data_IF_012688665773
#
_entry.id   IF_012688665773
#
_cell.length_a   1.000
_cell.length_b   1.000
_cell.length_c   1.000
_cell.angle_alpha   90.00
_cell.angle_beta   90.00
_cell.angle_gamma   90.00
#
_symmetry.space_group_name_H-M   'P 1'
#
loop_
_entity.id
_entity.type
_entity.pdbx_description
1 polymer ?
#
# COMPACT_ATOMS: atom_id res chain seq x y z
N UNK A 1 1.53 4.41 -7.68
CA UNK A 1 1.19 5.90 -6.77
C UNK A 1 1.26 5.24 -5.92
N UNK A 2 1.80 5.71 -4.43
CA UNK A 2 1.61 5.86 -3.59
C UNK A 2 1.07 6.31 -2.40
N UNK A 3 1.22 5.85 -1.08
CA UNK A 3 0.00 7.06 -0.47
C UNK A 3 1.05 7.88 0.41
N UNK A 4 2.53 7.63 0.86
CA UNK A 4 2.68 8.36 1.28
C UNK A 4 4.20 8.79 0.45
N UNK A 5 4.80 9.61 0.47
CA UNK A 5 6.44 10.04 0.25
C UNK A 5 7.09 9.40 0.95
N UNK A 6 8.47 9.20 1.07
CA UNK A 6 9.72 8.40 1.50
C UNK A 6 9.80 8.57 3.27
N UNK A 7 9.17 9.62 4.31
CA UNK A 7 8.69 9.65 5.49
C UNK A 7 7.73 8.36 5.55
N UNK A 8 6.99 7.80 4.75
CA UNK A 8 5.87 7.31 5.25
C UNK A 8 6.19 5.83 5.43
N UNK A 9 6.49 4.97 6.80
CA UNK A 9 7.14 3.86 6.85
C UNK A 9 6.17 2.88 6.03
N UNK A 10 4.84 2.83 5.86
CA UNK A 10 4.01 2.47 5.11
C UNK A 10 4.60 1.65 3.93
N UNK A 11 4.81 2.82 2.98
CA UNK A 11 4.66 3.38 1.48
C UNK A 11 6.11 3.11 1.29
N UNK A 12 7.28 3.15 2.20
CA UNK A 12 8.71 2.62 2.10
C UNK A 12 9.23 1.10 2.03
N UNK A 13 8.37 0.05 3.24
CA UNK A 13 8.36 -1.19 3.12
C UNK A 13 7.68 -1.41 2.24
N UNK A 14 6.77 -1.40 2.00
CA UNK A 14 5.78 -2.08 0.91
C UNK A 14 6.08 -1.69 -0.39
N UNK A 15 6.67 -0.61 -1.08
CA UNK A 15 6.87 -0.36 -2.20
C UNK A 15 8.07 0.35 -2.56
N UNK A 16 8.89 1.07 -2.05
CA UNK A 16 10.07 1.71 -2.43
C UNK A 16 11.29 1.00 -1.85
N UNK A 17 11.29 0.20 -1.41
CA UNK A 17 12.43 -1.05 -0.98
C UNK A 17 12.98 -1.65 -1.98
N UNK A 18 11.72 -2.08 -3.35
CA UNK A 18 11.83 -2.65 -4.68
C UNK A 18 12.25 -1.48 -5.50
N UNK A 19 12.03 -0.39 -6.04
CA UNK A 19 12.49 0.35 -6.50
C UNK A 19 14.17 0.10 -7.03
N UNK A 20 15.10 0.14 -6.25
CA UNK A 20 16.51 -0.46 -6.71
C UNK A 20 16.46 -1.56 -7.91
N UNK A 21 15.88 -2.77 -7.29
CA UNK A 21 15.50 -3.91 -7.95
C UNK A 21 14.84 -3.89 -9.32
N UNK A 22 14.25 -3.52 -9.47
CA UNK A 22 13.00 -3.06 -10.60
C UNK A 22 13.97 -1.60 -11.57
N UNK A 23 14.78 -0.83 -11.20
CA UNK A 23 15.46 -0.44 -11.56
C UNK A 23 16.61 -1.25 -12.57
N UNK A 24 17.32 -1.80 -11.79
CA UNK A 24 18.43 -2.80 -12.07
C UNK A 24 18.52 -4.00 -13.45
N UNK A 25 16.56 -4.48 -13.06
CA UNK A 25 16.17 -5.23 -14.22
C UNK A 25 15.32 -4.30 -15.70
N UNK A 26 15.24 -3.14 -15.09
CA UNK A 26 15.31 -2.26 -16.53
C UNK A 26 14.08 -1.20 -16.58
N UNK A 27 13.61 -2.01 -15.56
CA UNK A 27 11.93 -0.83 -15.49
C UNK A 27 12.18 0.26 -14.58
N UNK A 28 11.88 1.59 -15.76
CA UNK A 28 11.55 2.88 -15.15
C UNK A 28 10.29 3.48 -14.14
N UNK A 29 10.45 3.60 -13.08
CA UNK A 29 9.60 3.51 -11.96
C UNK A 29 9.21 4.96 -11.90
N UNK A 30 9.11 5.54 -12.09
CA UNK A 30 7.76 7.50 -11.29
C UNK A 30 6.52 6.73 -10.03
N UNK A 31 7.31 7.43 -9.24
CA UNK A 31 6.52 6.92 -7.81
C UNK A 31 5.99 8.52 -7.40
N UNK A 32 4.86 8.72 -7.61
CA UNK A 32 4.09 9.85 -7.15
C UNK A 32 3.00 9.45 -5.79
N UNK A 33 3.82 10.60 -4.92
CA UNK A 33 2.87 10.04 -3.48
C UNK A 33 2.05 10.85 -3.71
N UNK A 34 0.78 10.67 -2.77
CA UNK A 34 -0.37 11.41 -2.49
C UNK A 34 -0.35 12.22 -1.39
N UNK A 35 0.73 12.24 -0.10
CA UNK A 35 0.99 13.06 0.62
C UNK A 35 2.43 13.45 0.81
N UNK A 36 2.57 14.19 0.94
CA UNK A 36 4.00 15.15 0.90
C UNK A 36 4.72 14.65 1.89
N UNK A 37 6.29 14.52 2.01
CA UNK A 37 7.20 14.92 3.38
C UNK A 37 6.65 15.63 4.12
N UNK A 38 6.39 17.03 3.59
CA UNK A 38 5.66 18.61 4.31
C UNK A 38 4.43 18.19 5.08
N UNK A 39 3.35 17.03 4.44
CA UNK A 39 1.99 16.62 5.47
C UNK A 39 2.33 15.77 6.18
N UNK A 40 3.64 14.68 6.27
CA UNK A 40 3.65 13.65 7.03
C UNK A 40 4.17 14.72 8.42
N UNK A 41 5.47 15.61 8.16
CA UNK A 41 6.01 16.15 9.40
C UNK A 41 4.55 16.64 10.43
N UNK A 42 4.11 17.37 9.62
CA UNK A 42 2.87 18.19 10.39
C UNK A 42 2.15 17.27 11.19
N UNK A 43 2.12 15.56 10.32
CA UNK A 43 0.73 14.77 11.06
C UNK A 43 1.48 14.26 12.48
N UNK A 44 3.06 13.94 11.93
CA UNK A 44 4.12 13.79 13.07
C UNK A 44 3.99 14.90 14.58
N UNK A 45 3.87 15.66 13.90
CA UNK A 45 3.73 16.93 14.60
C UNK A 45 2.07 17.08 15.71
N UNK A 46 0.94 15.96 15.16
CA UNK A 46 -0.24 15.59 15.48
C UNK A 46 -1.07 16.96 14.81
N UNK A 47 -0.42 17.78 13.96
CA UNK A 47 -1.43 18.34 13.05
C UNK A 47 -1.71 18.06 12.17
N UNK A 48 -3.26 18.22 11.14
CA UNK A 48 -3.80 18.31 10.42
C UNK A 48 -3.87 19.14 9.60
N UNK A 49 -2.67 19.47 8.18
CA UNK A 49 -2.82 20.47 7.60
C UNK A 49 -3.78 20.67 6.16
N UNK A 50 -5.22 20.52 6.53
CA UNK A 50 -6.22 20.92 4.86
C UNK A 50 -5.74 21.35 3.86
N UNK A 51 -4.63 21.99 3.93
CA UNK A 51 -4.11 22.60 2.30
C UNK A 51 -3.41 21.51 2.15
N UNK A 52 -2.47 21.32 2.55
CA UNK A 52 -1.67 19.75 2.19
C UNK A 52 -2.62 18.72 1.62
N UNK A 53 -3.41 18.11 2.66
CA UNK A 53 -4.50 17.39 1.64
C UNK A 53 -5.38 17.58 0.42
N UNK A 54 -5.57 18.49 0.20
CA UNK A 54 -6.10 19.52 -1.20
C UNK A 54 -5.03 19.66 -1.66
N UNK A 55 -3.56 19.68 -1.57
CA UNK A 55 -2.72 19.73 -2.71
C UNK A 55 -2.38 18.64 -3.22
N UNK A 56 -2.70 17.56 -2.16
CA UNK A 56 -2.58 16.31 -2.58
C UNK A 56 -3.41 15.69 -3.79
N UNK A 57 -4.63 15.79 -3.03
CA UNK A 57 -5.76 15.12 -4.04
C UNK A 57 -5.94 16.30 -5.46
N UNK A 58 -5.36 17.31 -5.54
CA UNK A 58 -5.33 18.10 -6.53
C UNK A 58 -4.43 17.47 -7.68
N UNK A 59 -3.00 17.36 -6.74
CA UNK A 59 -2.17 16.87 -7.15
C UNK A 59 -2.05 15.55 -8.09
N UNK A 60 -2.77 14.51 -7.48
CA UNK A 60 -3.13 13.18 -8.17
C UNK A 60 -4.25 12.80 -9.00
N UNK A 61 -5.07 14.18 -8.86
CA UNK A 61 -6.17 13.97 -9.98
C UNK A 61 -5.52 14.68 -11.21
N UNK A 62 -4.67 15.84 -11.04
CA UNK A 62 -3.86 16.27 -12.45
C UNK A 62 -2.74 15.29 -12.69
N UNK A 63 -2.59 14.08 -11.89
CA UNK A 63 -1.61 13.34 -12.00
C UNK A 63 -2.49 12.47 -13.52
N UNK A 64 -3.71 11.90 -12.92
CA UNK A 64 -4.51 10.44 -13.62
C UNK A 64 -4.50 11.09 -15.36
N UNK A 65 -4.43 12.34 -15.56
CA UNK A 65 -4.69 13.12 -17.05
C UNK A 65 -2.93 12.83 -18.06
N UNK A 66 -1.93 12.30 -17.00
CA UNK A 66 -0.35 12.02 -17.34
C UNK A 66 -0.28 10.48 -17.82
N UNK A 67 -1.54 9.51 -17.26
CA UNK A 67 -1.40 8.27 -17.47
C UNK A 67 -0.97 7.35 -18.57
N UNK A 68 -1.58 8.05 -19.44
CA UNK A 68 -1.42 7.36 -20.81
C UNK A 68 0.08 7.65 -21.48
N UNK A 69 1.01 7.95 -20.75
CA UNK A 69 2.31 7.81 -20.60
C UNK A 69 3.20 6.60 -20.29
N UNK A 70 2.08 5.95 -19.23
CA UNK A 70 3.10 4.55 -18.70
C UNK A 70 2.09 3.20 -19.35
N UNK A 71 2.80 2.22 -19.27
CA UNK A 71 2.30 1.27 -20.23
C UNK A 71 1.27 -0.08 -18.63
N UNK A 72 2.26 0.51 -17.24
CA UNK A 72 1.48 -0.01 -16.12
C UNK A 72 0.95 0.77 -15.03
N UNK A 73 0.12 1.20 -14.23
CA UNK A 73 -0.58 2.16 -12.99
C UNK A 73 -0.51 0.84 -11.77
N UNK A 74 0.94 0.65 -11.03
CA UNK A 74 0.62 -0.21 -9.36
C UNK A 74 -0.19 1.52 -8.93
N UNK A 75 -1.33 0.97 -8.15
CA UNK A 75 -1.84 1.73 -7.16
C UNK A 75 -1.74 0.75 -5.44
N UNK A 76 -1.22 1.56 -4.59
CA UNK A 76 -1.20 1.28 -3.15
C UNK A 76 -2.04 1.83 -2.65
N UNK A 77 -3.06 0.96 -1.98
CA UNK A 77 -3.97 0.58 -1.72
C UNK A 77 -5.36 1.48 -2.18
N UNK A 78 -5.36 2.66 -2.46
CA UNK A 78 -6.78 3.48 -3.46
C UNK A 78 -6.28 4.85 -3.79
N UNK A 79 -6.67 4.92 -4.94
CA UNK A 79 -6.41 6.40 -5.43
C UNK A 79 -6.82 7.98 -4.85
N UNK A 80 -7.90 7.92 -4.36
CA UNK A 80 -8.34 8.87 -3.52
C UNK A 80 -9.16 8.32 -2.19
N UNK A 81 -8.57 8.53 -0.64
CA UNK A 81 -9.00 7.91 0.27
C UNK A 81 -10.65 8.62 0.46
N UNK A 82 -11.73 8.48 1.02
CA UNK A 82 -12.81 8.88 1.26
C UNK A 82 -13.61 9.70 0.01
N UNK A 83 -13.24 9.15 -1.20
CA UNK A 83 -14.41 9.42 -2.36
C UNK A 83 -14.85 7.86 -2.97
N UNK A 84 -15.68 8.16 -3.60
CA UNK A 84 -16.00 7.01 -4.64
C UNK A 84 -15.03 6.11 -5.53
N UNK A 85 -15.17 5.30 -5.80
CA UNK A 85 -14.44 4.55 -6.83
C UNK A 85 -14.31 4.79 -8.56
N UNK A 86 -14.54 6.18 -8.21
CA UNK A 86 -15.08 6.22 -9.81
C UNK A 86 -13.74 6.62 -10.35
N UNK A 87 -12.66 6.94 -10.05
CA UNK A 87 -11.19 7.36 -10.73
C UNK A 87 -11.04 5.99 -11.39
N UNK A 88 -11.07 4.83 -10.01
CA UNK A 88 -10.40 3.53 -10.66
C UNK A 88 -11.19 2.73 -11.20
N UNK A 89 -12.61 3.06 -11.44
CA UNK A 89 -13.07 2.64 -12.80
C UNK A 89 -12.81 3.36 -13.92
N UNK A 90 -12.58 4.92 -14.18
CA UNK A 90 -12.43 5.18 -14.58
C UNK A 90 -10.99 5.09 -15.71
N UNK A 91 -10.24 4.40 -14.78
CA UNK A 91 -8.66 3.75 -15.14
C UNK A 91 -8.98 2.68 -15.89
N UNK A 92 -9.94 2.38 -15.69
CA UNK A 92 -10.57 0.82 -16.36
C UNK A 92 -10.73 1.01 -17.95
N UNK A 93 -11.24 2.31 -18.12
CA UNK A 93 -11.63 2.59 -19.69
C UNK A 93 -10.86 3.43 -20.13
N UNK A 94 -10.00 3.53 -19.67
CA UNK A 94 -7.90 4.31 -19.85
C UNK A 94 -7.52 4.02 -20.91
N UNK A 95 -7.98 1.85 -21.00
CA UNK A 95 -7.06 1.31 -21.33
C UNK A 95 -5.82 0.75 -21.05
N UNK A 96 -5.23 1.26 -19.61
CA UNK A 96 -4.02 1.22 -19.09
C UNK A 96 -4.42 0.43 -17.97
N UNK A 97 -4.00 -1.13 -17.86
CA UNK A 97 -4.02 -2.13 -16.99
C UNK A 97 -3.70 -1.07 -15.53
N UNK A 98 -3.92 -1.58 -14.43
CA UNK A 98 -3.74 -0.85 -13.45
C UNK A 98 -3.54 -2.34 -12.03
N UNK A 99 -2.84 -2.20 -11.16
CA UNK A 99 -2.13 -3.39 -10.26
C UNK A 99 -2.62 -2.49 -8.82
N UNK A 100 -3.17 -3.33 -7.91
CA UNK A 100 -3.56 -2.76 -6.68
C UNK A 100 -2.79 -3.60 -5.89
N UNK A 101 -2.07 -3.06 -4.72
CA UNK A 101 -1.19 -3.70 -3.50
C UNK A 101 -1.87 -3.26 -2.45
N UNK A 102 -2.33 -4.15 -1.87
CA UNK A 102 -3.06 -4.16 -0.23
C UNK A 102 -2.38 -5.09 0.52
N UNK A 103 -1.82 -4.29 1.62
CA UNK A 103 -1.11 -5.29 2.92
C UNK A 103 -1.55 -5.10 4.49
N UNK A 104 -2.85 -3.82 4.00
CA UNK A 104 -3.39 -3.70 5.11
C UNK A 104 -5.78 -4.22 5.04
N UNK A 105 -5.79 -4.41 6.08
CA UNK A 105 -7.69 -4.86 5.85
C UNK A 105 -8.18 -3.54 5.80
N UNK A 106 -8.11 -2.46 4.40
CA UNK A 106 -8.26 -1.44 4.61
C UNK A 106 -9.85 -0.85 4.02
N UNK A 107 -10.63 -1.98 3.63
CA UNK A 107 -11.81 -2.01 3.53
C UNK A 107 -12.80 -2.17 4.90
N UNK A 108 -12.31 -2.56 5.95
CA UNK A 108 -12.66 -1.94 7.01
C UNK A 108 -12.35 -0.93 7.74
N UNK A 109 -11.89 0.41 7.27
CA UNK A 109 -12.07 1.24 7.19
C UNK A 109 -13.68 2.03 6.92
N UNK A 110 -14.07 1.28 5.94
CA UNK A 110 -15.04 1.65 4.99
C UNK A 110 -16.71 1.48 5.34
N UNK A 111 -16.60 -0.60 5.99
CA UNK A 111 -17.98 -1.27 6.10
C UNK A 111 -17.74 -0.79 7.57
N UNK A 112 -17.14 -1.07 8.14
CA UNK A 112 -17.38 -0.97 10.18
C UNK A 112 -16.86 0.83 10.21
N UNK A 113 -16.88 1.56 9.21
CA UNK A 113 -17.15 3.35 9.75
C UNK A 113 -18.16 3.63 10.57
N UNK A 114 -18.16 4.30 11.54
CA UNK A 114 -18.79 4.76 12.38
C UNK A 114 -20.21 5.75 11.94
N UNK A 115 -19.56 6.44 10.63
CA UNK A 115 -20.60 7.82 10.11
C UNK A 115 -21.50 6.37 9.06
N UNK A 116 -22.80 6.18 9.27
CA UNK A 116 -23.94 5.20 8.17
C UNK A 116 -23.28 6.04 6.95
N UNK A 117 -23.32 6.86 6.30
CA UNK A 117 -23.42 7.68 5.17
C UNK A 117 -21.84 6.82 4.63
N UNK A 118 -21.00 7.18 5.00
CA UNK A 118 -19.84 6.33 4.68
C UNK A 118 -19.89 5.51 4.38
N UNK A 119 -20.57 4.23 5.28
CA UNK A 119 -20.83 2.86 5.15
C UNK A 119 -21.99 2.69 3.88
N UNK A 120 -22.70 3.73 3.37
CA UNK A 120 -23.63 3.80 2.54
C UNK A 120 -22.79 3.54 1.37
N UNK A 121 -22.10 4.92 1.36
CA UNK A 121 -21.58 5.35 -0.01
C UNK A 121 -20.30 4.55 -0.25
N UNK A 122 -19.91 4.11 0.47
CA UNK A 122 -18.04 3.58 0.59
C UNK A 122 -17.67 2.23 0.79
N UNK A 123 -18.81 1.58 1.64
CA UNK A 123 -18.27 -0.07 1.78
C UNK A 123 -18.13 -1.13 0.88
N UNK A 124 -18.10 -0.70 0.06
CA UNK A 124 -17.72 -2.07 -1.33
C UNK A 124 -16.99 -0.76 -2.28
N UNK A 125 -16.32 -0.26 -1.93
CA UNK A 125 -15.36 0.82 -2.45
C UNK A 125 -13.83 0.23 -3.20
N UNK A 126 -13.67 -0.68 -1.97
CA UNK A 126 -12.51 -1.14 -2.22
C UNK A 126 -12.40 -2.61 -2.44
N UNK A 127 -13.66 -2.94 -2.71
CA UNK A 127 -14.22 -4.29 -3.34
C UNK A 127 -14.20 -3.92 -5.40
N UNK A 128 -14.71 -2.69 -5.23
CA UNK A 128 -14.88 -2.47 -6.70
C UNK A 128 -13.42 -1.76 -7.58
N UNK A 129 -12.38 -1.26 -6.52
CA UNK A 129 -11.24 -1.45 -6.92
C UNK A 129 -10.29 -2.38 -7.30
N UNK A 130 -10.74 -4.01 -6.39
CA UNK A 130 -10.29 -4.97 -6.70
C UNK A 130 -10.78 -5.44 -8.07
N UNK A 131 -11.84 -5.57 -8.02
CA UNK A 131 -12.48 -6.19 -8.99
C UNK A 131 -12.07 -5.72 -10.45
N UNK A 132 -11.94 -4.40 -10.68
CA UNK A 132 -11.76 -3.61 -11.92
C UNK A 132 -9.94 -3.76 -11.80
N UNK A 133 -9.07 -3.71 -10.76
CA UNK A 133 -7.73 -4.16 -11.75
C UNK A 133 -7.31 -5.41 -12.26
N UNK A 134 -6.10 -5.18 -12.93
CA UNK A 134 -5.92 -6.58 -13.81
C UNK A 134 -4.94 -7.07 -12.64
N UNK A 135 -4.35 -6.85 -11.97
CA UNK A 135 -4.26 -8.02 -10.71
C UNK A 135 -4.24 -7.42 -9.78
N UNK A 136 -4.44 -8.35 -8.36
CA UNK A 136 -4.42 -7.71 -6.71
C UNK A 136 -3.16 -8.46 -6.45
N UNK A 137 -2.55 -7.75 -5.66
CA UNK A 137 -1.43 -7.92 -4.76
C UNK A 137 -1.58 -7.67 -3.45
N UNK A 138 -1.70 -8.89 -2.87
CA UNK A 138 -2.16 -9.23 -1.22
C UNK A 138 -0.86 -9.25 -0.68
N UNK A 139 -1.02 -8.76 0.47
CA UNK A 139 -0.24 -9.22 1.88
C UNK A 139 -0.17 -10.35 2.98
N UNK A 140 -1.52 -11.36 2.11
CA UNK A 140 -1.49 -12.64 3.15
C UNK A 140 -2.56 -13.14 2.63
N UNK A 141 -3.12 -14.32 2.84
CA UNK A 141 -3.93 -14.67 2.18
C UNK A 141 -5.53 -14.45 2.76
N UNK A 142 -5.79 -13.65 3.81
CA UNK A 142 -7.17 -12.91 4.67
C UNK A 142 -7.40 -11.87 3.44
N UNK A 143 -6.48 -11.08 2.70
CA UNK A 143 -6.46 -9.91 2.02
C UNK A 143 -6.78 -10.74 0.87
N UNK A 144 -5.79 -11.52 -0.11
CA UNK A 144 -6.36 -12.80 -0.92
C UNK A 144 -7.91 -13.24 -0.99
N UNK A 145 -8.59 -13.68 -0.31
CA UNK A 145 -9.92 -14.06 -0.51
C UNK A 145 -11.07 -12.93 -0.35
N UNK A 146 -9.78 -11.70 0.24
CA UNK A 146 -11.37 -10.77 0.10
C UNK A 146 -11.61 -10.36 -1.48
N UNK A 147 -9.82 -10.10 -2.03
CA UNK A 147 -10.21 -9.24 -3.36
C UNK A 147 -10.87 -10.89 -4.41
N UNK A 148 -10.51 -12.26 -4.04
CA UNK A 148 -11.53 -13.14 -4.76
C UNK A 148 -12.79 -12.91 -4.64
N UNK A 149 -13.66 -13.06 -3.44
CA UNK A 149 -15.24 -12.44 -3.01
C UNK A 149 -15.77 -11.19 -3.36
N UNK A 150 -14.61 -9.94 -3.67
CA UNK A 150 -14.73 -8.85 -4.65
C UNK A 150 -14.44 -8.81 -5.95
N UNK A 151 -14.24 -10.11 -6.50
CA UNK A 151 -14.03 -10.33 -7.95
C UNK A 151 -13.15 -10.38 -8.76
N UNK A 152 -11.78 -9.92 -7.90
CA UNK A 152 -10.96 -9.97 -9.08
C UNK A 152 -10.35 -10.58 -9.83
N UNK A 153 -9.35 -9.81 -11.15
CA UNK A 153 -9.34 -11.17 -11.81
C UNK A 153 -8.29 -11.98 -12.06
N UNK A 154 -7.42 -11.63 -10.96
CA UNK A 154 -6.04 -12.44 -10.42
C UNK A 154 -5.91 -11.61 -9.22
N UNK A 155 -5.39 -12.24 -8.43
CA UNK A 155 -4.89 -12.19 -7.03
C UNK A 155 -3.41 -13.25 -7.02
N UNK A 156 -2.45 -12.21 -6.41
CA UNK A 156 -1.02 -13.06 -5.96
C UNK A 156 -0.50 -12.57 -4.72
N UNK A 157 -0.30 -13.11 -4.03
CA UNK A 157 0.22 -12.73 -2.63
C UNK A 157 1.67 -12.33 -2.89
N UNK A 158 1.76 -11.96 -2.17
CA UNK A 158 3.52 -11.15 -1.87
C UNK A 158 3.29 -10.48 -0.59
N UNK A 159 4.00 -11.80 0.47
CA UNK A 159 3.88 -10.67 2.00
C UNK A 159 4.93 -9.83 2.13
N UNK A 160 4.19 -8.98 3.24
CA UNK A 160 5.33 -8.06 3.15
C UNK A 160 6.82 -8.33 3.81
N UNK A 161 7.91 -8.11 3.32
CA UNK A 161 9.19 -8.57 3.65
C UNK A 161 9.78 -7.04 4.17
N UNK A 162 11.53 -7.49 4.94
CA UNK A 162 12.60 -6.74 5.10
C UNK A 162 13.68 -6.94 4.32
N UNK A 163 14.35 -5.61 4.30
CA UNK A 163 15.49 -5.93 3.64
C UNK A 163 16.36 -6.90 5.07
N UNK A 164 17.17 -7.46 4.49
CA UNK A 164 17.92 -7.95 5.62
C UNK A 164 19.55 -7.62 5.81
N UNK A 165 19.99 -6.75 4.95
CA UNK A 165 20.95 -6.26 4.96
C UNK A 165 21.01 -4.76 5.42
N UNK A 166 19.67 -4.52 5.75
CA UNK A 166 19.03 -2.81 6.94
C UNK A 166 18.68 -3.75 7.99
N UNK A 167 18.11 -4.69 8.24
CA UNK A 167 17.63 -5.28 9.69
C UNK A 167 17.81 -6.42 9.64
N UNK A 168 19.34 -6.50 10.77
CA UNK A 168 20.14 -7.79 11.35
C UNK A 168 19.42 -8.27 12.33
N UNK A 169 19.18 -9.50 12.54
CA UNK A 169 18.78 -9.63 13.96
C UNK A 169 19.87 -9.10 14.94
N UNK A 170 20.13 -8.45 16.48
CA UNK A 170 20.52 -8.52 17.17
C UNK A 170 20.70 -9.71 18.21
N UNK A 171 22.17 -10.29 18.18
CA UNK A 171 22.81 -11.20 19.13
C UNK A 171 21.99 -10.80 20.61
N UNK A 172 21.29 -12.04 21.20
CA UNK A 172 20.88 -11.83 22.27
C UNK A 172 22.33 -11.74 23.40
N UNK A 173 22.60 -10.68 24.24
CA UNK A 173 23.07 -10.59 25.52
C UNK A 173 22.94 -11.47 26.48
N UNK A 174 23.48 -12.66 27.15
CA UNK A 174 22.68 -13.22 27.78
C UNK A 174 22.45 -12.90 29.73
N UNK A 175 22.74 -11.30 29.41
CA UNK A 175 23.00 -10.71 30.53
C UNK A 175 22.55 -9.50 30.68
N UNK A 176 21.22 -8.86 30.07
CA UNK A 176 20.47 -7.78 30.26
C UNK A 176 19.11 -7.67 31.00
N UNK A 177 18.91 -7.10 32.00
CA UNK A 177 17.21 -7.80 32.57
C UNK A 177 15.86 -7.29 31.61
N UNK A 178 15.09 -7.92 31.43
CA UNK A 178 14.34 -7.83 30.24
C UNK A 178 13.94 -6.22 30.42
N UNK A 179 14.04 -5.63 29.54
CA UNK A 179 13.17 -4.44 29.00
C UNK A 179 11.84 -4.69 28.43
N UNK A 180 10.81 -3.67 28.84
CA UNK A 180 9.23 -4.23 28.45
C UNK A 180 9.31 -3.65 26.87
N UNK A 181 9.99 -4.06 26.20
CA UNK A 181 9.68 -3.68 24.33
C UNK A 181 8.99 -4.89 23.86
N UNK A 182 8.18 -4.49 23.72
CA UNK A 182 7.15 -5.89 23.30
C UNK A 182 7.39 -6.05 21.93
N UNK A 183 8.10 -5.29 21.13
CA UNK A 183 8.59 -6.15 19.94
C UNK A 183 10.17 -7.51 20.30
N UNK A 184 10.93 -6.82 21.15
CA UNK A 184 11.20 -8.30 21.25
C UNK A 184 10.75 -9.56 22.21
N UNK A 185 9.71 -9.55 22.46
CA UNK A 185 8.79 -10.78 22.26
C UNK A 185 8.18 -10.92 21.26
N UNK A 186 7.97 -10.91 20.32
CA UNK A 186 7.23 -11.37 19.31
C UNK A 186 8.40 -12.18 18.08
N UNK A 187 9.57 -11.34 17.73
CA UNK A 187 10.30 -12.16 17.00
C UNK A 187 10.93 -13.43 17.87
N UNK A 188 10.68 -13.89 18.83
CA UNK A 188 10.73 -15.15 19.65
C UNK A 188 10.00 -16.19 18.91
N UNK A 189 8.82 -15.77 18.65
CA UNK A 189 7.93 -17.29 17.77
C UNK A 189 7.27 -16.94 16.68
N UNK A 190 8.29 -16.39 15.97
CA UNK A 190 7.53 -16.39 14.09
C UNK A 190 8.76 -17.44 13.42
N UNK A 191 7.70 -18.39 13.19
CA UNK A 191 8.29 -18.86 12.43
C UNK A 191 8.70 -18.34 10.95
N UNK A 192 9.58 -18.57 10.85
CA UNK A 192 10.92 -17.70 9.88
C UNK A 192 10.53 -18.24 8.79
N UNK A 193 9.55 -17.50 7.62
CA UNK A 193 9.02 -17.90 6.74
C UNK A 193 9.98 -16.80 5.57
N UNK A 194 11.12 -17.67 5.44
CA UNK A 194 12.04 -17.67 4.38
C UNK A 194 11.10 -18.02 2.47
N UNK A 195 10.80 -16.80 2.24
CA UNK A 195 10.40 -17.22 0.53
C UNK A 195 11.92 -17.51 0.28
N UNK A 196 12.41 -18.22 -0.17
CA UNK A 196 13.45 -18.48 -1.21
C UNK A 196 13.00 -18.45 -2.76
N UNK A 197 13.31 -17.82 -3.28
CA UNK A 197 13.15 -17.77 -4.64
C UNK A 197 13.35 -18.84 -5.23
N UNK A 198 12.06 -19.49 -6.37
CA UNK A 198 12.44 -20.44 -7.08
C UNK A 198 11.96 -19.37 -8.56
N UNK A 199 13.58 -19.38 -9.12
CA UNK A 199 13.56 -18.97 -10.70
C UNK A 199 12.78 -20.26 -11.52
N UNK A 200 11.88 -20.03 -12.48
CA UNK A 200 11.80 -20.32 -13.45
C UNK A 200 11.16 -19.54 -14.36
#
# INVERSE_FOLDING_TARGET
MSRYATLGASSRVRSYQYLPFLHEHGVSVTVSPLFSNAYLQTLYDKRTSWLEVIKGYSRRFVKLFTLYRYDVVIIEKELFPFFPAIFERLLQFSGRPYLVDYDDALFHRYDCHKSGLVRFFLSRKIDTVMRNAAVVVAGNHYLAERAEKAGAKKVIIIPTVVDTDHYVPLERSKNKRRDNNWMDRYAQNLPLFIIANSCI
#
